data_IF_076614792962
#
_entry.id   IF_076614792962
#
_cell.length_a   1.000
_cell.length_b   1.000
_cell.length_c   1.000
_cell.angle_alpha   90.00
_cell.angle_beta   90.00
_cell.angle_gamma   90.00
#
_symmetry.space_group_name_H-M   'P 1'
#
loop_
_entity.id
_entity.type
_entity.pdbx_description
1 polymer ?
#
# COMPACT_ATOMS: atom_id res chain seq x y z
N UNK A 1 38.97 -1.06 14.29
CA UNK A 1 37.46 -0.43 14.17
C UNK A 1 36.34 -1.06 13.49
N UNK A 2 34.87 -1.57 13.31
CA UNK A 2 34.57 -2.50 12.71
C UNK A 2 33.68 -1.53 12.01
N UNK A 3 33.09 -1.64 10.94
CA UNK A 3 31.56 -0.71 10.30
C UNK A 3 30.88 -1.79 9.79
N UNK A 4 29.29 -1.33 10.08
CA UNK A 4 28.15 -1.98 9.56
C UNK A 4 27.77 -1.19 8.62
N UNK A 5 26.88 -1.65 7.33
CA UNK A 5 25.92 -0.97 6.15
C UNK A 5 24.92 -1.01 6.59
N UNK A 6 23.92 -0.37 7.06
CA UNK A 6 22.67 -1.06 6.95
C UNK A 6 21.52 -0.13 5.79
N UNK A 7 21.42 -0.69 5.12
CA UNK A 7 20.43 -0.75 3.52
C UNK A 7 19.02 -0.69 3.91
N UNK A 8 18.90 0.69 4.43
CA UNK A 8 16.89 0.74 3.86
C UNK A 8 16.50 0.57 2.48
N UNK A 9 15.53 0.16 2.70
CA UNK A 9 14.57 -0.12 1.68
C UNK A 9 12.99 0.41 1.81
N UNK A 10 12.20 -0.46 2.42
CA UNK A 10 10.78 -0.27 2.46
C UNK A 10 10.52 0.00 4.25
N UNK A 11 11.58 0.75 4.91
CA UNK A 11 11.58 0.55 6.39
C UNK A 11 12.45 1.80 7.02
N UNK A 12 12.01 2.89 6.51
CA UNK A 12 12.52 4.11 6.67
C UNK A 12 12.33 5.12 8.33
N UNK A 13 12.77 4.52 9.07
CA UNK A 13 12.55 4.61 10.59
C UNK A 13 13.29 4.22 10.79
N UNK A 14 13.71 5.13 12.27
CA UNK A 14 14.95 4.65 13.38
C UNK A 14 14.28 3.92 14.95
N UNK A 15 12.58 3.79 14.60
CA UNK A 15 12.26 3.01 15.81
C UNK A 15 12.02 1.54 15.50
N UNK A 16 12.02 0.81 16.17
CA UNK A 16 11.67 -0.82 15.93
C UNK A 16 12.36 -0.94 14.79
N UNK A 17 13.53 -0.68 14.54
CA UNK A 17 14.28 -1.01 13.36
C UNK A 17 15.35 -2.34 13.13
N UNK A 18 14.90 -3.51 13.41
CA UNK A 18 15.68 -4.76 13.94
C UNK A 18 17.20 -5.02 13.13
N UNK A 19 17.42 -4.27 11.88
CA UNK A 19 18.82 -4.35 10.91
C UNK A 19 19.37 -3.32 11.79
N UNK A 20 19.24 -2.08 11.50
CA UNK A 20 19.82 -0.76 12.28
C UNK A 20 20.21 -1.32 13.99
N UNK A 21 19.36 -1.87 14.73
CA UNK A 21 19.66 -2.60 15.83
C UNK A 21 20.60 -3.30 16.06
N UNK A 22 20.78 -4.32 14.88
CA UNK A 22 21.76 -5.43 14.63
C UNK A 22 22.68 -4.56 14.44
N UNK A 23 23.45 -3.75 13.41
CA UNK A 23 24.78 -2.95 13.33
C UNK A 23 25.26 -2.25 13.49
N UNK A 24 24.20 -1.40 15.22
CA UNK A 24 25.21 -1.59 16.43
C UNK A 24 26.24 -2.00 17.32
N UNK A 25 26.13 -3.23 16.90
CA UNK A 25 27.37 -3.90 17.29
C UNK A 25 28.46 -4.08 16.54
N UNK A 26 28.61 -3.26 16.02
CA UNK A 26 29.85 -2.64 15.02
C UNK A 26 30.24 -1.03 15.38
N UNK A 27 31.70 -0.58 15.42
CA UNK A 27 32.01 0.90 15.86
C UNK A 27 30.89 1.90 15.61
N UNK A 28 30.97 2.06 13.95
CA UNK A 28 30.44 2.81 13.17
C UNK A 28 29.51 2.08 11.78
N UNK A 29 28.42 2.67 12.01
CA UNK A 29 27.22 2.10 11.00
C UNK A 29 26.87 2.95 10.05
N UNK A 30 26.72 2.54 8.90
CA UNK A 30 26.39 3.85 7.48
C UNK A 30 25.15 3.85 7.05
N UNK A 31 24.18 4.30 7.78
CA UNK A 31 22.69 4.11 7.14
C UNK A 31 22.40 4.45 5.72
N UNK A 32 22.26 3.60 4.65
CA UNK A 32 22.86 3.73 3.64
C UNK A 32 21.05 3.36 2.62
N UNK A 33 20.76 4.54 1.80
CA UNK A 33 19.43 4.36 0.89
C UNK A 33 20.30 4.63 -0.79
N UNK A 34 19.88 3.79 -1.67
CA UNK A 34 20.05 3.74 -2.68
C UNK A 34 19.10 3.86 -3.53
N UNK A 35 19.06 5.16 -4.32
CA UNK A 35 17.96 5.17 -5.61
C UNK A 35 18.39 4.51 -6.67
N UNK A 36 17.26 3.36 -6.52
CA UNK A 36 17.24 2.25 -7.47
C UNK A 36 17.16 2.28 -8.92
N UNK A 37 17.41 2.93 -10.58
CA UNK A 37 17.41 2.78 -11.33
C UNK A 37 16.32 1.72 -11.96
N UNK A 38 15.95 0.37 -11.39
CA UNK A 38 15.11 -0.95 -11.93
C UNK A 38 13.90 -0.13 -11.24
N UNK A 39 13.68 0.85 -10.05
CA UNK A 39 12.25 0.56 -9.47
C UNK A 39 12.07 2.04 -10.71
N UNK A 40 12.86 2.47 -11.28
CA UNK A 40 11.90 3.25 -12.15
C UNK A 40 11.73 2.70 -13.19
N UNK A 41 12.42 1.43 -13.99
CA UNK A 41 12.36 1.03 -15.21
C UNK A 41 11.10 0.12 -14.71
N UNK A 42 10.82 -0.36 -13.37
CA UNK A 42 9.18 -1.11 -13.26
C UNK A 42 8.02 0.02 -13.58
N UNK A 43 8.02 1.24 -13.71
CA UNK A 43 7.28 2.28 -13.57
C UNK A 43 6.91 2.51 -12.24
N UNK A 44 7.72 2.15 -11.04
CA UNK A 44 7.17 2.41 -9.71
C UNK A 44 7.36 3.54 -8.90
N UNK A 45 8.11 4.28 -9.06
CA UNK A 45 8.47 5.86 -8.59
C UNK A 45 7.96 7.06 -9.14
N UNK A 46 6.35 6.70 -9.34
CA UNK A 46 5.39 7.93 -9.88
C UNK A 46 5.41 8.83 -8.73
N UNK A 47 5.22 10.38 -9.17
CA UNK A 47 4.82 11.32 -8.46
C UNK A 47 4.64 11.29 -6.96
N UNK A 48 3.82 10.45 -7.05
CA UNK A 48 3.17 11.11 -5.38
C UNK A 48 3.84 10.29 -4.39
N UNK A 49 4.05 8.43 -4.83
CA UNK A 49 5.38 7.95 -4.32
C UNK A 49 7.25 8.93 -3.88
N UNK A 50 7.28 9.22 -4.90
CA UNK A 50 8.45 9.81 -5.15
C UNK A 50 8.25 11.19 -4.07
N UNK A 51 7.75 11.77 -4.01
CA UNK A 51 7.04 12.97 -2.94
C UNK A 51 7.30 12.68 -1.97
N UNK A 52 6.35 10.98 -1.68
CA UNK A 52 6.43 10.81 0.13
C UNK A 52 7.29 10.06 0.22
N UNK A 53 8.58 9.43 -0.59
CA UNK A 53 9.69 9.28 -0.13
C UNK A 53 11.10 10.39 -0.07
N UNK A 54 10.64 11.17 -0.31
CA UNK A 54 11.48 12.49 -0.39
C UNK A 54 11.37 12.99 1.10
N UNK A 55 9.98 13.01 1.52
CA UNK A 55 9.65 13.57 2.89
C UNK A 55 10.22 11.86 4.03
N UNK A 56 10.29 11.23 3.44
CA UNK A 56 10.76 9.92 3.90
C UNK A 56 12.12 10.03 4.58
N UNK A 57 12.86 10.07 3.69
CA UNK A 57 14.72 10.28 3.52
C UNK A 57 14.78 11.35 4.42
N UNK A 58 14.19 12.69 4.38
CA UNK A 58 14.42 14.10 4.56
C UNK A 58 14.14 13.81 6.49
N UNK A 59 13.23 13.37 6.97
CA UNK A 59 12.45 12.78 8.47
C UNK A 59 13.46 11.69 8.79
N UNK A 60 13.86 10.71 8.16
CA UNK A 60 15.09 9.67 8.11
C UNK A 60 16.02 10.37 8.76
N UNK A 61 17.01 11.16 7.89
CA UNK A 61 18.45 11.36 7.66
C UNK A 61 17.88 12.86 9.13
N UNK A 62 17.11 13.57 9.22
CA UNK A 62 17.19 14.29 10.15
C UNK A 62 16.98 13.39 11.87
N UNK A 63 16.17 12.34 11.56
CA UNK A 63 15.89 11.73 13.18
C UNK A 63 17.81 10.60 13.01
N UNK A 64 18.47 10.42 12.17
CA UNK A 64 20.14 9.86 12.60
C UNK A 64 21.21 11.01 12.78
N UNK A 65 20.76 12.59 12.14
CA UNK A 65 21.26 13.52 12.70
C UNK A 65 21.01 14.07 14.18
N UNK A 66 20.12 14.03 14.57
CA UNK A 66 19.53 14.00 15.94
C UNK A 66 20.71 13.27 16.86
N UNK A 67 20.97 12.10 16.37
CA UNK A 67 22.04 10.94 17.13
C UNK A 67 23.02 11.09 16.63
N UNK A 68 23.53 11.77 16.08
CA UNK A 68 25.64 12.19 15.79
C UNK A 68 25.46 11.45 14.27
N UNK A 69 24.52 10.75 13.63
CA UNK A 69 24.87 10.22 12.36
C UNK A 69 24.63 10.99 11.02
N UNK A 70 24.43 9.94 9.82
CA UNK A 70 23.38 10.60 9.20
C UNK A 70 22.94 9.65 8.25
N UNK A 71 22.00 10.04 6.89
CA UNK A 71 21.37 9.15 5.89
C UNK A 71 22.85 9.41 4.71
N UNK A 72 23.36 8.18 4.53
CA UNK A 72 24.44 8.35 2.95
C UNK A 72 23.30 7.83 1.88
N UNK A 73 22.75 9.09 0.88
CA UNK A 73 22.43 8.36 -0.36
C UNK A 73 23.19 7.98 -1.46
N UNK A 74 22.65 7.37 -2.47
CA UNK A 74 23.58 6.61 -3.58
C UNK A 74 22.64 6.68 -4.56
N UNK A 75 23.07 6.66 -5.68
CA UNK A 75 21.88 6.33 -6.73
C UNK A 75 22.66 5.75 -8.21
N UNK A 76 22.17 4.48 -8.47
CA UNK A 76 22.53 3.62 -8.88
C UNK A 76 22.57 1.97 -9.23
N UNK A 77 22.71 1.11 -10.02
CA UNK A 77 22.06 -0.46 -9.31
C UNK A 77 22.60 -0.45 -8.00
N UNK A 78 21.89 -1.23 -7.39
CA UNK A 78 21.83 -1.32 -5.90
C UNK A 78 22.77 -2.24 -5.37
N UNK A 79 23.29 -3.38 -6.19
CA UNK A 79 24.04 -4.35 -6.22
C UNK A 79 25.81 -3.59 -6.19
N UNK A 80 25.91 -2.90 -6.49
CA UNK A 80 26.76 -1.91 -7.16
C UNK A 80 27.48 -0.81 -6.04
N UNK A 81 26.24 -0.13 -5.92
CA UNK A 81 26.88 0.72 -4.82
C UNK A 81 27.03 0.20 -2.91
N UNK A 82 25.70 -0.68 -3.00
CA UNK A 82 26.17 -1.55 -1.79
C UNK A 82 27.64 -1.64 -1.57
N UNK A 83 28.18 -2.43 -2.58
CA UNK A 83 29.36 -3.17 -2.73
C UNK A 83 30.41 -2.19 -2.77
N UNK A 84 29.91 -0.83 -3.68
CA UNK A 84 31.44 0.25 -3.25
C UNK A 84 31.39 0.61 -2.19
N UNK A 85 29.92 0.79 -1.19
CA UNK A 85 29.90 1.82 0.00
C UNK A 85 30.71 0.91 0.35
N UNK A 86 30.67 -0.63 1.50
CA UNK A 86 30.70 -1.69 1.96
C UNK A 86 32.51 -1.83 1.79
N UNK A 87 33.05 -1.39 0.45
CA UNK A 87 34.80 -1.53 0.35
C UNK A 87 35.33 -0.31 0.39
N UNK A 88 34.70 0.92 0.02
CA UNK A 88 34.71 2.18 0.99
C UNK A 88 35.08 2.66 2.22
N UNK A 89 34.36 1.57 3.34
CA UNK A 89 34.62 1.98 4.25
C UNK A 89 34.67 0.81 4.90
N UNK A 90 35.57 -0.18 4.69
CA UNK A 90 36.15 -1.90 5.13
C UNK A 90 35.21 -2.06 5.44
N UNK A 91 33.44 -1.85 5.78
CA UNK A 91 32.71 -3.50 6.34
C UNK A 91 32.80 -4.52 6.16
N UNK A 92 32.36 -4.87 7.27
CA UNK A 92 32.65 -6.49 7.46
C UNK A 92 31.00 -7.53 7.37
N UNK A 93 30.40 -6.17 7.97
CA UNK A 93 28.56 -6.65 7.06
C UNK A 93 27.78 -5.61 6.64
N UNK A 94 26.23 -6.37 6.51
CA UNK A 94 25.57 -5.65 5.62
C UNK A 94 24.01 -6.12 6.29
N UNK A 95 23.51 -4.87 6.45
CA UNK A 95 21.96 -5.60 7.16
C UNK A 95 20.89 -4.90 6.42
N UNK A 96 19.91 -5.93 5.50
CA UNK A 96 18.98 -5.35 4.89
C UNK A 96 17.30 -5.94 5.86
N UNK A 97 16.30 -5.71 5.64
CA UNK A 97 15.27 -6.30 6.07
C UNK A 97 14.43 -7.01 4.76
N UNK A 98 14.16 -7.97 5.17
CA UNK A 98 13.64 -9.20 3.92
C UNK A 98 12.34 -8.25 3.62
N UNK A 99 12.17 -9.07 2.00
CA UNK A 99 11.15 -8.70 1.48
C UNK A 99 10.34 -9.57 0.87
N UNK A 100 9.27 -9.62 0.54
CA UNK A 100 8.60 -10.59 -0.53
C UNK A 100 8.06 -10.63 -1.75
N UNK A 101 8.72 -9.98 -2.69
CA UNK A 101 8.66 -9.34 -4.23
C UNK A 101 9.58 -10.27 -4.84
N UNK A 102 9.56 -10.39 -5.76
CA UNK A 102 10.36 -11.24 -6.98
C UNK A 102 11.33 -10.22 -6.93
N UNK A 103 11.26 -8.44 -7.02
CA UNK A 103 12.03 -7.51 -6.94
C UNK A 103 13.26 -8.02 -6.22
N UNK A 104 12.65 -7.73 -4.86
CA UNK A 104 13.56 -8.32 -3.50
C UNK A 104 14.22 -9.25 -3.22
N UNK A 105 13.78 -10.34 -3.72
CA UNK A 105 14.08 -11.31 -3.44
C UNK A 105 15.81 -11.71 -4.61
N UNK A 106 15.63 -10.90 -5.77
CA UNK A 106 16.36 -11.07 -6.44
C UNK A 106 17.46 -10.19 -6.11
N UNK A 107 17.20 -9.21 -5.54
CA UNK A 107 18.28 -7.86 -5.02
C UNK A 107 19.18 -8.72 -3.71
N UNK A 108 18.27 -9.78 -2.97
CA UNK A 108 18.84 -10.05 -2.22
C UNK A 108 19.88 -11.38 -2.35
N UNK A 109 19.59 -11.87 -3.24
CA UNK A 109 19.99 -13.18 -4.13
C UNK A 109 21.39 -12.48 -4.43
N UNK A 110 21.38 -11.35 -5.59
CA UNK A 110 22.54 -11.00 -5.91
C UNK A 110 23.45 -10.21 -5.22
N UNK A 111 23.01 -9.25 -3.96
CA UNK A 111 23.74 -9.03 -2.65
C UNK A 111 24.59 -9.85 -1.57
N UNK A 112 23.89 -11.04 -2.06
CA UNK A 112 24.85 -12.07 -1.43
C UNK A 112 25.99 -12.65 -2.06
N UNK A 113 25.55 -12.89 -3.10
CA UNK A 113 26.50 -13.04 -4.26
C UNK A 113 27.81 -12.49 -4.33
N UNK A 114 27.58 -11.29 -4.44
CA UNK A 114 28.59 -10.06 -4.74
C UNK A 114 29.28 -9.88 -3.25
N UNK A 115 28.73 -9.74 -2.36
CA UNK A 115 29.38 -8.90 -1.14
C UNK A 115 29.86 -10.73 -0.03
N UNK A 116 29.41 -11.67 -0.82
CA UNK A 116 30.38 -12.89 -0.54
C UNK A 116 31.69 -12.86 -0.98
N UNK A 117 31.73 -12.04 -2.58
CA UNK A 117 32.78 -12.45 -3.07
C UNK A 117 33.85 -11.37 -2.12
N UNK A 118 33.35 -10.06 -1.88
CA UNK A 118 33.97 -9.38 -0.26
C UNK A 118 34.10 -10.16 0.79
N UNK A 119 33.88 -11.12 1.09
CA UNK A 119 34.18 -11.61 2.30
C UNK A 119 33.00 -10.25 3.35
N UNK A 120 32.30 -10.30 2.69
CA UNK A 120 30.73 -9.14 3.51
C UNK A 120 29.56 -9.78 4.01
N UNK A 121 29.36 -10.27 4.71
CA UNK A 121 28.50 -10.77 5.40
C UNK A 121 27.17 -9.86 5.25
N UNK A 122 26.21 -10.51 4.44
CA UNK A 122 25.00 -10.23 4.82
C UNK A 122 23.76 -10.80 5.48
N UNK A 123 23.54 -10.01 6.63
CA UNK A 123 21.93 -10.34 7.48
C UNK A 123 20.66 -9.86 6.89
N UNK A 124 19.77 -10.50 6.55
CA UNK A 124 18.55 -10.14 6.47
C UNK A 124 17.88 -10.47 7.65
N UNK A 125 17.18 -9.41 7.64
CA UNK A 125 15.95 -8.98 9.48
C UNK A 125 14.59 -9.91 8.77
N UNK A 126 13.97 -10.33 9.14
CA UNK A 126 12.65 -10.84 8.89
C UNK A 126 11.62 -10.03 10.57
N UNK A 127 10.27 -9.94 9.80
CA UNK A 127 9.34 -9.39 10.78
C UNK A 127 9.39 -7.81 10.52
N UNK A 128 10.31 -7.04 9.62
CA UNK A 128 10.69 -5.49 9.83
C UNK A 128 9.33 -4.60 9.07
N UNK A 129 8.92 -5.43 7.81
CA UNK A 129 7.94 -4.94 6.63
C UNK A 129 6.85 -5.53 7.17
N UNK A 130 6.51 -6.62 7.82
CA UNK A 130 5.39 -7.70 8.31
C UNK A 130 5.47 -7.64 9.74
N UNK A 131 4.30 -7.82 10.92
CA UNK A 131 4.53 -7.79 12.02
C UNK A 131 4.57 -9.63 12.17
N UNK A 132 4.27 -10.73 11.41
CA UNK A 132 5.00 -11.64 11.20
C UNK A 132 5.28 -12.14 10.18
N UNK A 133 6.58 -12.94 9.76
CA UNK A 133 7.18 -13.05 8.87
C UNK A 133 6.58 -14.18 8.00
N UNK A 134 6.42 -14.48 6.36
CA UNK A 134 5.89 -15.00 5.52
C UNK A 134 7.00 -16.36 5.64
N UNK A 135 6.06 -17.26 5.83
CA UNK A 135 6.35 -18.41 6.30
C UNK A 135 6.26 -18.95 7.62
N UNK A 136 6.65 -18.36 8.52
CA UNK A 136 6.24 -18.40 9.90
C UNK A 136 4.46 -18.69 10.30
N UNK A 137 3.72 -19.06 9.76
CA UNK A 137 2.56 -19.20 9.87
C UNK A 137 2.01 -19.88 8.33
N UNK A 138 2.20 -21.60 8.73
CA UNK A 138 1.59 -22.45 7.17
C UNK A 138 0.56 -23.35 7.80
N UNK A 139 -0.23 -24.01 6.83
CA UNK A 139 -1.26 -24.64 7.35
C UNK A 139 -0.18 -26.31 6.93
N UNK A 140 -0.86 -27.24 7.87
CA UNK A 140 -0.63 -28.48 7.43
C UNK A 140 0.06 -29.13 6.12
N UNK A 141 0.67 -29.53 5.50
CA UNK A 141 0.79 -30.03 4.10
C UNK A 141 0.91 -29.06 3.19
N UNK A 142 0.28 -27.34 3.63
CA UNK A 142 0.55 -26.62 2.48
C UNK A 142 1.75 -25.28 2.48
N UNK A 143 2.31 -24.82 1.73
CA UNK A 143 3.30 -23.47 1.95
C UNK A 143 2.90 -22.35 2.32
N UNK A 144 1.55 -21.97 2.52
CA UNK A 144 0.71 -20.61 2.54
C UNK A 144 -0.56 -21.00 2.89
N UNK A 145 -1.49 -20.23 3.83
CA UNK A 145 -2.93 -19.86 3.52
C UNK A 145 -3.26 -19.14 2.14
N UNK A 146 -4.32 -20.18 2.30
CA UNK A 146 -5.26 -19.51 0.85
C UNK A 146 -6.91 -18.97 1.34
N UNK A 147 -7.15 -18.97 2.73
CA UNK A 147 -8.19 -18.20 2.89
C UNK A 147 -7.76 -17.40 4.41
N UNK A 148 -8.60 -16.39 4.51
CA UNK A 148 -8.17 -15.20 5.62
C UNK A 148 -8.42 -15.47 7.06
N UNK A 149 -9.82 -16.37 6.88
CA UNK A 149 -9.93 -16.37 8.61
C UNK A 149 -9.52 -17.73 9.40
N UNK A 150 -8.93 -18.54 8.83
CA UNK A 150 -8.09 -19.35 9.33
C UNK A 150 -6.51 -19.18 9.62
N UNK A 151 -6.24 -18.13 8.55
CA UNK A 151 -4.74 -17.72 9.16
C UNK A 151 -4.53 -16.77 10.24
N UNK A 152 -5.64 -15.72 9.78
CA UNK A 152 -6.12 -14.82 11.33
C UNK A 152 -5.70 -15.43 12.77
N UNK A 153 -6.98 -16.43 12.75
CA UNK A 153 -6.69 -17.36 13.83
C UNK A 153 -5.17 -17.59 14.38
N UNK A 154 -4.56 -18.35 13.48
CA UNK A 154 -2.90 -18.67 13.56
C UNK A 154 -2.39 -17.55 14.06
N UNK A 155 -2.45 -16.74 13.34
CA UNK A 155 -1.51 -14.87 12.93
C UNK A 155 -1.39 -14.57 14.11
N UNK A 156 -2.92 -15.04 15.04
CA UNK A 156 -3.20 -13.42 16.27
C UNK A 156 -2.75 -14.51 16.93
N UNK A 157 -2.46 -15.66 17.38
CA UNK A 157 -1.81 -16.37 18.34
C UNK A 157 0.11 -16.56 18.74
N UNK A 158 0.67 -16.30 17.46
CA UNK A 158 1.81 -15.91 17.08
C UNK A 158 2.37 -14.64 17.91
N UNK A 159 3.22 -15.25 18.96
CA UNK A 159 4.23 -14.29 19.68
C UNK A 159 4.86 -13.36 18.82
N UNK A 160 4.84 -11.92 18.54
CA UNK A 160 5.93 -10.67 18.34
C UNK A 160 6.88 -10.58 18.65
N UNK A 161 7.61 -10.66 17.96
CA UNK A 161 9.06 -10.07 18.42
C UNK A 161 9.12 -8.88 19.33
N UNK A 162 10.03 -8.27 20.49
CA UNK A 162 9.73 -7.30 20.95
C UNK A 162 9.79 -6.08 19.96
N UNK A 163 9.57 -4.90 20.57
CA UNK A 163 9.88 -3.89 19.92
C UNK A 163 11.41 -3.29 20.51
N UNK A 164 11.97 -2.91 19.26
CA UNK A 164 13.84 -2.40 19.62
C UNK A 164 13.68 -0.87 19.57
N UNK A 165 14.09 -0.55 21.02
CA UNK A 165 14.08 0.58 21.25
C UNK A 165 15.27 1.66 20.16
N UNK A 166 14.86 2.33 19.63
CA UNK A 166 15.91 3.22 18.98
C UNK A 166 16.89 4.01 19.54
N UNK A 167 18.05 3.98 18.77
CA UNK A 167 19.63 3.98 18.97
C UNK A 167 19.60 5.80 19.76
N UNK A 168 20.65 5.56 20.67
CA UNK A 168 20.98 7.19 21.01
C UNK A 168 21.98 7.47 20.04
N UNK A 169 22.81 6.62 19.51
CA UNK A 169 23.79 7.20 19.05
C UNK A 169 23.61 6.30 17.81
N UNK A 170 24.08 7.31 16.59
CA UNK A 170 25.04 6.39 15.44
C UNK A 170 26.16 6.87 14.83
N UNK A 171 26.83 6.45 14.91
CA UNK A 171 28.05 6.89 14.46
C UNK A 171 28.45 6.64 12.79
N UNK A 172 28.65 7.57 12.29
CA UNK A 172 28.74 7.24 10.73
C UNK A 172 30.29 7.89 10.08
N UNK A 173 30.87 7.00 9.00
CA UNK A 173 32.33 7.45 8.97
C UNK A 173 32.54 8.22 8.10
N UNK A 174 33.43 9.19 8.38
CA UNK A 174 33.40 10.25 7.65
C UNK A 174 33.76 10.05 6.24
N UNK A 175 34.79 8.98 6.00
CA UNK A 175 34.98 8.87 4.40
C UNK A 175 33.95 8.70 3.73
N UNK A 176 32.82 8.56 3.97
CA UNK A 176 31.74 7.83 3.02
C UNK A 176 30.59 8.81 2.99
N UNK A 177 30.94 9.68 1.81
CA UNK A 177 30.21 11.19 1.45
C UNK A 177 28.59 11.01 1.05
N UNK A 178 27.59 11.40 0.69
CA UNK A 178 26.55 10.86 0.10
C UNK A 178 25.76 11.98 -0.63
N UNK A 179 25.17 11.49 -1.28
CA UNK A 179 24.55 12.70 -2.42
C UNK A 179 23.75 13.40 -1.46
N UNK A 180 23.05 14.53 -2.52
CA UNK A 180 22.15 15.34 -1.53
C UNK A 180 20.71 14.45 -1.39
N UNK A 181 19.88 14.70 -0.75
CA UNK A 181 18.62 14.20 -0.32
C UNK A 181 17.54 14.67 -1.85
N UNK A 182 16.88 13.91 -2.18
CA UNK A 182 15.54 14.16 -3.04
C UNK A 182 14.49 14.82 -2.15
N UNK A 183 14.43 15.87 -3.10
CA UNK A 183 13.40 17.14 -2.60
C UNK A 183 11.87 16.89 -3.56
N UNK A 184 10.92 17.00 -2.62
CA UNK A 184 9.81 16.97 -2.58
C UNK A 184 9.01 18.32 -3.70
N UNK A 185 9.67 19.54 -3.55
CA UNK A 185 9.54 20.57 -4.11
C UNK A 185 10.21 20.15 -6.01
N UNK A 186 11.03 19.28 -6.02
CA UNK A 186 11.47 19.11 -7.27
C UNK A 186 10.42 17.98 -8.42
N UNK A 187 9.65 18.32 -7.69
CA UNK A 187 8.66 17.23 -8.79
C UNK A 187 7.42 17.28 -9.16
N UNK A 188 6.98 17.38 -10.15
CA UNK A 188 5.64 17.38 -10.53
C UNK A 188 4.43 16.97 -10.68
N UNK A 189 3.17 16.87 -10.99
CA UNK A 189 2.23 15.79 -11.14
C UNK A 189 1.48 15.55 -10.07
N UNK A 190 1.62 16.17 -8.77
CA UNK A 190 1.50 15.53 -7.04
C UNK A 190 0.05 15.85 -7.50
N UNK A 191 -0.35 14.71 -6.71
CA UNK A 191 -1.67 14.86 -6.08
C UNK A 191 -2.03 16.45 -5.22
N UNK A 192 -2.97 17.26 -5.32
CA UNK A 192 -3.04 18.41 -4.65
C UNK A 192 -2.97 17.81 -3.07
N UNK A 193 -3.98 16.93 -2.37
CA UNK A 193 -3.86 16.56 -0.91
C UNK A 193 -3.07 15.50 -0.82
N UNK A 194 -1.96 15.62 -1.60
CA UNK A 194 -0.99 14.25 -1.27
C UNK A 194 -0.05 14.33 0.49
N UNK A 195 -0.71 13.71 1.09
CA UNK A 195 -0.17 13.53 2.57
C UNK A 195 1.34 13.67 2.93
N UNK A 196 2.31 13.81 3.84
CA UNK A 196 3.37 14.54 4.26
C UNK A 196 3.71 12.71 4.62
N UNK A 197 5.04 12.44 4.28
CA UNK A 197 5.92 11.21 4.72
C UNK A 197 6.44 11.51 6.04
N UNK A 198 7.36 10.65 6.21
CA UNK A 198 7.99 10.22 7.29
C UNK A 198 7.56 9.81 8.92
N UNK A 199 8.69 9.19 9.54
CA UNK A 199 8.37 8.67 10.95
C UNK A 199 7.49 9.80 11.52
N UNK A 200 8.08 10.70 11.81
CA UNK A 200 7.32 11.49 12.75
C UNK A 200 6.01 12.12 12.36
N UNK A 201 5.99 12.43 11.52
CA UNK A 201 4.53 12.59 11.22
C UNK A 201 3.53 11.28 10.89
N UNK A 202 4.43 10.28 10.61
CA UNK A 202 3.83 8.66 10.86
C UNK A 202 3.47 8.33 12.05
N UNK A 203 4.25 8.89 13.35
CA UNK A 203 3.83 8.51 14.37
C UNK A 203 2.77 9.47 15.54
N UNK A 204 2.84 10.94 14.72
CA UNK A 204 1.78 11.59 14.97
C UNK A 204 0.78 11.47 14.87
N UNK A 205 0.37 10.95 13.90
CA UNK A 205 -1.00 10.12 13.03
C UNK A 205 -1.01 9.29 13.99
N UNK A 206 -0.44 8.41 13.98
CA UNK A 206 -1.04 7.19 14.80
C UNK A 206 -1.12 6.85 16.27
N UNK A 207 -0.70 8.09 16.77
CA UNK A 207 -1.04 8.44 18.37
C UNK A 207 -2.19 9.80 18.44
N UNK A 208 -2.77 10.42 17.74
CA UNK A 208 -3.63 11.18 17.39
C UNK A 208 -5.13 10.01 17.54
N UNK A 209 -4.81 9.15 16.33
CA UNK A 209 -5.98 8.78 16.07
C UNK A 209 -6.31 7.47 16.63
N UNK A 210 -5.23 6.39 17.66
CA UNK A 210 -5.55 5.79 18.79
C UNK A 210 -6.21 6.64 19.88
N UNK A 211 -5.96 7.67 20.13
CA UNK A 211 -6.76 8.69 20.98
C UNK A 211 -8.14 9.02 21.33
N UNK A 212 -8.90 9.46 19.76
CA UNK A 212 -10.22 10.19 19.48
C UNK A 212 -10.60 8.97 18.37
N UNK A 213 -10.30 7.86 17.43
CA UNK A 213 -10.67 6.92 16.62
C UNK A 213 -10.85 5.46 16.80
N UNK A 214 -9.67 5.22 17.70
CA UNK A 214 -9.38 3.50 17.64
C UNK A 214 -10.78 3.17 18.06
N UNK A 215 -11.17 3.55 19.16
CA UNK A 215 -12.30 3.20 19.65
C UNK A 215 -13.24 2.37 19.27
N UNK A 216 -13.80 3.77 18.10
CA UNK A 216 -15.05 3.39 17.21
C UNK A 216 -14.99 2.98 15.67
N UNK A 217 -13.36 2.31 15.52
CA UNK A 217 -12.74 1.81 14.21
C UNK A 217 -14.12 0.87 13.92
N UNK A 218 -14.37 0.08 14.73
CA UNK A 218 -14.86 -1.60 14.84
C UNK A 218 -17.02 -0.41 13.96
N UNK A 219 -16.96 0.12 14.15
CA UNK A 219 -18.66 0.99 14.12
C UNK A 219 -18.01 1.90 12.49
N UNK A 220 -17.17 2.28 12.78
CA UNK A 220 -16.75 3.61 11.34
C UNK A 220 -16.02 3.64 10.86
N UNK A 221 -14.91 2.16 10.32
CA UNK A 221 -14.29 1.90 9.16
C UNK A 221 -15.25 2.01 7.98
N UNK A 222 -16.05 1.79 7.72
CA UNK A 222 -17.20 1.96 6.72
C UNK A 222 -17.60 2.93 6.28
N UNK A 223 -17.59 3.66 6.83
CA UNK A 223 -18.51 4.98 6.68
C UNK A 223 -17.66 6.11 5.96
N UNK A 224 -18.25 6.15 4.32
CA UNK A 224 -16.98 6.94 3.54
C UNK A 224 -17.11 8.24 3.64
N UNK A 225 -18.46 9.02 4.43
CA UNK A 225 -18.19 10.36 4.97
C UNK A 225 -17.31 10.63 5.71
N UNK A 226 -17.45 10.31 7.00
CA UNK A 226 -16.92 10.15 8.40
C UNK A 226 -15.07 10.08 8.47
N UNK A 227 -14.78 9.13 7.50
CA UNK A 227 -13.48 9.06 7.15
C UNK A 227 -12.49 8.41 8.77
N UNK A 228 -12.92 7.75 9.31
CA UNK A 228 -12.59 7.22 10.67
C UNK A 228 -11.52 6.58 10.58
N UNK A 229 -10.74 6.48 9.03
CA UNK A 229 -9.81 5.05 9.28
C UNK A 229 -8.28 5.68 9.80
N UNK A 230 -7.42 5.19 10.09
CA UNK A 230 -6.01 5.31 10.57
C UNK A 230 -5.21 6.31 9.50
N UNK A 231 -5.36 6.21 8.34
CA UNK A 231 -4.93 7.25 7.28
C UNK A 231 -3.56 6.44 7.32
N UNK A 232 -3.34 5.55 7.83
CA UNK A 232 -1.38 4.67 8.07
C UNK A 232 -0.97 3.72 7.11
N UNK A 233 -1.86 3.70 5.61
CA UNK A 233 -1.20 3.10 5.04
C UNK A 233 -0.02 3.38 4.22
N UNK A 234 0.25 4.57 3.94
CA UNK A 234 1.44 4.82 3.30
C UNK A 234 2.06 5.20 3.85
N UNK A 235 2.61 4.90 5.42
CA UNK A 235 3.70 5.19 6.12
C UNK A 235 4.16 3.80 6.18
N UNK A 236 3.24 2.75 6.12
CA UNK A 236 3.45 1.27 6.51
C UNK A 236 4.06 0.61 5.04
N UNK A 237 3.77 1.21 3.97
CA UNK A 237 4.33 1.05 2.67
C UNK A 237 5.59 1.28 2.73
N UNK A 238 6.35 2.55 3.23
CA UNK A 238 7.39 3.09 3.47
C UNK A 238 8.17 2.28 4.42
N UNK A 239 7.73 1.66 5.46
CA UNK A 239 8.13 1.35 6.74
C UNK A 239 8.77 2.71 7.61
N UNK A 240 8.04 3.82 7.37
CA UNK A 240 8.34 4.97 8.79
C UNK A 240 7.30 4.58 9.50
N UNK A 241 6.58 3.52 9.79
CA UNK A 241 6.11 2.76 10.89
C UNK A 241 6.28 1.24 10.99
N UNK A 242 6.37 0.88 12.24
CA UNK A 242 6.44 -0.47 12.28
C UNK A 242 5.33 -0.67 12.24
N UNK A 243 5.02 -2.30 11.84
CA UNK A 243 3.28 -2.92 11.68
C UNK A 243 3.64 -4.04 13.34
N UNK A 244 4.88 -4.14 13.36
CA UNK A 244 5.22 -5.01 15.06
C UNK A 244 4.28 -3.76 16.58
N UNK A 245 5.24 -2.78 16.29
CA UNK A 245 5.10 -1.41 17.08
C UNK A 245 3.42 -1.09 17.33
N UNK A 246 2.58 -1.35 15.83
CA UNK A 246 1.26 -0.71 15.86
C UNK A 246 0.53 -1.50 16.35
N UNK A 247 0.78 -3.43 16.14
CA UNK A 247 -0.05 -4.35 16.45
C UNK A 247 -0.27 -4.33 18.36
N UNK A 248 1.07 -4.29 18.82
CA UNK A 248 1.42 -4.58 20.18
C UNK A 248 0.76 -2.99 21.22
N UNK A 249 0.81 -1.86 20.29
CA UNK A 249 -0.10 -1.00 21.16
C UNK A 249 -1.11 -1.07 20.81
N UNK A 250 -2.18 -1.80 19.89
CA UNK A 250 -3.56 -1.74 19.46
C UNK A 250 -4.00 -2.61 20.41
N UNK A 251 -2.98 -3.98 20.55
CA UNK A 251 -3.35 -4.63 22.12
C UNK A 251 -3.32 -4.40 22.87
N UNK A 252 -2.34 -3.47 23.68
CA UNK A 252 -2.26 -2.63 24.73
C UNK A 252 -3.67 -2.05 25.44
N UNK A 253 -4.20 -1.38 24.20
CA UNK A 253 -5.79 -0.21 24.13
C UNK A 253 -6.54 -1.31 24.38
N UNK A 254 -6.78 -2.51 23.82
CA UNK A 254 -7.76 -3.81 23.56
C UNK A 254 -9.18 -2.85 22.91
N UNK A 255 -10.11 -3.69 23.25
CA UNK A 255 -11.66 -3.29 22.67
C UNK A 255 -11.69 -3.73 21.26
N UNK A 256 -13.16 -3.42 20.54
CA UNK A 256 -13.49 -4.35 19.63
C UNK A 256 -12.76 -3.42 18.28
N UNK A 257 -12.66 -1.77 18.40
CA UNK A 257 -11.76 -1.27 17.28
C UNK A 257 -10.15 -1.58 17.32
N UNK A 258 -9.78 -2.01 18.51
CA UNK A 258 -8.19 -2.19 18.55
C UNK A 258 -8.24 -3.45 17.96
N UNK A 259 -8.95 -4.46 18.12
CA UNK A 259 -9.62 -6.16 17.59
C UNK A 259 -9.44 -6.17 15.80
N UNK A 260 -10.41 -5.03 15.48
CA UNK A 260 -10.64 -4.34 14.03
C UNK A 260 -9.70 -4.14 13.00
N UNK A 261 -8.57 -3.48 13.87
CA UNK A 261 -7.71 -2.61 13.74
C UNK A 261 -6.34 -3.54 13.25
N UNK A 262 -6.40 -4.46 14.09
CA UNK A 262 -5.23 -5.74 14.01
C UNK A 262 -5.56 -6.66 13.23
N UNK A 263 -6.90 -6.49 13.07
CA UNK A 263 -7.39 -7.46 11.80
C UNK A 263 -6.43 -6.93 10.25
N UNK A 264 -7.15 -5.54 9.71
CA UNK A 264 -6.66 -5.04 9.14
C UNK A 264 -4.82 -5.26 8.82
N UNK A 265 -4.27 -4.81 10.12
CA UNK A 265 -2.97 -5.30 9.97
C UNK A 265 -2.47 -6.65 9.85
N UNK A 266 -3.21 -7.89 10.15
CA UNK A 266 -3.44 -8.99 9.67
C UNK A 266 -3.41 -9.41 7.87
N UNK A 267 -4.35 -8.82 7.50
CA UNK A 267 -4.64 -8.40 5.99
C UNK A 267 -3.60 -8.35 5.45
N UNK A 268 -2.88 -7.84 5.66
CA UNK A 268 -1.30 -6.80 5.01
C UNK A 268 -0.55 -8.17 5.21
N UNK A 269 -0.02 -8.58 6.16
CA UNK A 269 0.57 -9.76 6.51
C UNK A 269 -0.08 -11.26 5.20
N UNK A 270 -0.95 -11.41 5.27
CA UNK A 270 -1.85 -12.40 4.69
C UNK A 270 -1.42 -12.07 2.77
N UNK A 271 -1.28 -10.97 2.88
CA UNK A 271 -1.40 -10.54 1.12
C UNK A 271 0.42 -10.99 0.80
N UNK A 272 1.19 -10.76 1.82
CA UNK A 272 2.53 -11.04 1.85
C UNK A 272 3.12 -12.27 1.96
N UNK A 273 1.87 -13.17 2.82
CA UNK A 273 2.54 -14.66 2.69
C UNK A 273 1.85 -15.51 1.21
N UNK A 274 0.89 -14.78 0.98
CA UNK A 274 0.05 -15.55 -0.15
C UNK A 274 1.11 -15.15 -1.32
N UNK A 275 1.78 -13.56 -1.81
CA UNK A 275 2.71 -13.57 -2.35
C UNK A 275 4.10 -13.83 -2.34
N UNK A 276 4.67 -14.21 -1.28
CA UNK A 276 5.68 -15.02 -1.05
C UNK A 276 5.67 -16.48 -1.38
N UNK A 277 4.50 -16.94 -1.11
CA UNK A 277 4.36 -18.42 -2.22
C UNK A 277 3.96 -18.55 -3.52
N UNK A 278 3.63 -17.61 -3.97
CA UNK A 278 2.79 -17.34 -5.62
C UNK A 278 3.98 -15.80 -5.74
N UNK A 279 4.99 -15.45 -5.95
CA UNK A 279 5.22 -14.76 -6.84
C UNK A 279 4.29 -14.30 -8.17
N UNK A 280 4.42 -15.02 -8.93
CA UNK A 280 3.67 -14.61 -10.44
C UNK A 280 2.24 -14.33 -10.14
N UNK A 281 1.92 -14.14 -8.80
CA UNK A 281 0.74 -13.47 -8.18
C UNK A 281 0.57 -12.05 -8.62
N UNK A 282 1.74 -11.38 -8.63
CA UNK A 282 1.36 -10.00 -8.49
C UNK A 282 1.59 -9.53 -10.44
N UNK A 283 1.17 -10.58 -10.97
CA UNK A 283 0.85 -10.43 -12.69
C UNK A 283 0.57 -11.17 -13.40
N UNK A 284 0.20 -12.17 -12.62
CA UNK A 284 -0.53 -13.47 -13.29
C UNK A 284 -1.93 -13.38 -12.27
N UNK A 285 -3.50 -14.46 -12.53
CA UNK A 285 -4.20 -14.90 -11.57
C UNK A 285 -3.62 -15.80 -10.80
N UNK A 286 -4.00 -15.68 -9.59
CA UNK A 286 -3.39 -16.63 -8.78
C UNK A 286 -4.37 -18.04 -8.84
N UNK A 287 -5.94 -17.58 -9.51
CA UNK A 287 -6.67 -18.79 -9.80
C UNK A 287 -7.53 -18.18 -11.25
N UNK A 288 -6.67 -18.75 -11.95
CA UNK A 288 -7.48 -18.90 -13.45
C UNK A 288 -8.33 -19.43 -13.07
N UNK A 289 -9.86 -18.69 -13.91
CA UNK A 289 -11.31 -19.02 -14.47
C UNK A 289 -11.16 -19.10 -15.44
N UNK A 290 -10.15 -19.20 -16.51
CA UNK A 290 -10.75 -18.75 -17.84
C UNK A 290 -10.99 -17.24 -18.43
N UNK A 291 -10.74 -16.42 -17.46
CA UNK A 291 -11.30 -15.14 -17.65
C UNK A 291 -10.90 -14.64 -19.14
N UNK A 292 -12.12 -14.45 -19.75
CA UNK A 292 -12.26 -13.68 -20.89
C UNK A 292 -12.05 -11.54 -21.35
N UNK A 293 -11.01 -11.22 -20.57
CA UNK A 293 -11.13 -9.92 -19.98
C UNK A 293 -11.31 -8.98 -21.14
N UNK A 294 -12.10 -7.52 -21.01
CA UNK A 294 -11.90 -6.78 -22.08
C UNK A 294 -10.53 -6.07 -21.72
N UNK A 295 -10.21 -6.15 -22.97
CA UNK A 295 -8.47 -5.48 -23.23
C UNK A 295 -9.19 -4.41 -23.12
N UNK A 296 -7.86 -3.14 -23.07
CA UNK A 296 -7.23 -1.69 -23.12
C UNK A 296 -8.01 -0.65 -24.52
N UNK A 297 -7.85 -1.76 -25.61
CA UNK A 297 -8.69 -1.37 -26.57
C UNK A 297 -9.90 -1.17 -26.84
N UNK A 298 -10.64 -2.75 -26.80
CA UNK A 298 -11.83 -3.05 -26.33
C UNK A 298 -12.55 -2.16 -25.46
N UNK A 299 -11.93 -1.57 -24.33
CA UNK A 299 -12.94 -0.83 -23.78
C UNK A 299 -12.03 0.75 -23.10
N UNK A 300 -11.79 1.27 -24.28
CA UNK A 300 -10.91 2.26 -23.89
C UNK A 300 -11.63 3.46 -23.17
N UNK A 301 -13.13 3.30 -24.02
CA UNK A 301 -14.19 4.89 -23.38
C UNK A 301 -14.50 4.41 -22.25
N UNK A 302 -14.60 3.64 -21.90
CA UNK A 302 -15.19 2.83 -20.25
C UNK A 302 -14.26 3.10 -19.25
N UNK A 303 -12.90 2.59 -19.79
CA UNK A 303 -11.68 3.23 -18.64
C UNK A 303 -11.47 4.56 -18.88
N UNK A 304 -11.61 5.33 -20.13
CA UNK A 304 -11.25 6.58 -19.97
C UNK A 304 -11.97 6.87 -19.26
N UNK A 305 -13.56 7.12 -18.93
CA UNK A 305 -14.57 7.79 -18.27
C UNK A 305 -14.21 7.08 -16.69
N UNK A 306 -14.01 5.84 -16.65
CA UNK A 306 -13.39 5.11 -15.36
C UNK A 306 -12.35 6.14 -14.60
N UNK A 307 -11.39 6.30 -15.47
CA UNK A 307 -9.77 7.02 -14.65
C UNK A 307 -10.37 8.10 -14.14
N UNK A 308 -11.73 9.13 -15.01
CA UNK A 308 -11.75 10.33 -15.18
C UNK A 308 -13.03 10.21 -13.72
N UNK A 309 -13.74 9.78 -13.23
CA UNK A 309 -14.71 9.80 -12.38
C UNK A 309 -15.50 10.88 -12.98
N UNK A 310 -16.29 9.72 -14.21
CA UNK A 310 -17.05 10.35 -15.26
C UNK A 310 -18.28 8.86 -15.52
N UNK A 311 -18.45 7.95 -14.73
CA UNK A 311 -18.88 6.79 -14.92
C UNK A 311 -20.22 6.79 -15.01
N UNK A 312 -20.50 8.13 -14.57
CA UNK A 312 -22.60 8.20 -13.60
C UNK A 312 -22.97 7.86 -12.78
N UNK A 313 -21.59 7.02 -11.99
CA UNK A 313 -22.25 6.67 -11.13
C UNK A 313 -21.61 7.16 -9.26
N UNK A 314 -22.37 8.45 -8.69
CA UNK A 314 -21.93 9.09 -8.00
C UNK A 314 -21.03 8.42 -6.95
N UNK A 315 -20.72 7.67 -6.33
CA UNK A 315 -19.82 6.98 -5.70
C UNK A 315 -18.87 6.47 -6.25
N UNK A 316 -18.49 5.78 -7.48
CA UNK A 316 -17.76 5.67 -7.78
C UNK A 316 -17.03 6.72 -8.36
N UNK A 317 -17.53 7.70 -9.05
CA UNK A 317 -17.12 8.81 -9.38
C UNK A 317 -16.23 9.93 -8.09
N UNK A 318 -16.96 9.57 -7.07
CA UNK A 318 -16.27 9.90 -6.34
C UNK A 318 -14.99 9.50 -5.68
N UNK A 319 -14.98 7.74 -5.66
CA UNK A 319 -13.56 7.52 -5.46
C UNK A 319 -12.66 7.74 -6.38
N UNK A 320 -13.08 7.37 -7.53
CA UNK A 320 -11.51 7.98 -9.27
C UNK A 320 -11.57 9.71 -8.25
N UNK A 321 -12.07 11.17 -8.08
CA UNK A 321 -11.65 12.08 -7.89
C UNK A 321 -10.98 12.18 -6.65
N UNK A 322 -11.41 11.23 -5.78
CA UNK A 322 -10.53 11.26 -4.08
C UNK A 322 -9.27 10.74 -4.33
N UNK A 323 -9.16 9.90 -5.61
CA UNK A 323 -7.99 8.46 -5.57
C UNK A 323 -6.69 9.87 -6.51
N UNK A 324 -7.18 10.72 -7.17
CA UNK A 324 -6.56 11.61 -8.11
C UNK A 324 -6.50 12.40 -7.09
N UNK A 325 -7.00 13.45 -6.32
CA UNK A 325 -7.03 14.58 -5.74
C UNK A 325 -6.02 14.20 -3.98
N UNK A 326 -5.95 13.46 -3.40
CA UNK A 326 -5.34 12.64 -2.48
C UNK A 326 -3.77 11.94 -2.84
N UNK A 327 -4.38 11.22 -3.70
CA UNK A 327 -3.12 10.22 -3.84
C UNK A 327 -3.64 9.19 -3.41
N UNK A 328 -4.55 9.01 -2.62
CA UNK A 328 -5.35 8.24 -1.52
C UNK A 328 -6.80 8.06 -1.58
N UNK A 329 -7.41 6.91 -1.39
CA UNK A 329 -8.59 6.28 -1.46
C UNK A 329 -8.70 5.24 -0.16
N UNK A 330 -10.30 5.80 0.35
CA UNK A 330 -11.21 5.15 1.31
C UNK A 330 -10.92 3.51 0.99
N UNK A 331 -10.49 2.19 1.72
CA UNK A 331 -10.61 1.14 1.21
C UNK A 331 -12.19 0.85 0.67
N UNK A 332 -12.61 0.98 1.60
CA UNK A 332 -14.80 0.91 1.12
C UNK A 332 -14.83 1.49 -0.80
N UNK A 333 -14.03 2.88 -0.95
CA UNK A 333 -14.06 3.65 -2.38
C UNK A 333 -13.43 2.29 -3.01
N UNK A 334 -12.13 2.05 -3.06
CA UNK A 334 -11.13 1.32 -3.51
C UNK A 334 -12.44 0.04 -3.93
N UNK A 335 -12.94 -0.71 -3.26
CA UNK A 335 -13.60 -2.08 -3.64
C UNK A 335 -14.57 -1.46 -4.50
N UNK A 336 -15.27 -0.37 -4.49
CA UNK A 336 -16.41 -0.22 -4.98
C UNK A 336 -15.80 0.14 -6.43
N UNK A 337 -14.94 1.08 -6.56
CA UNK A 337 -14.29 1.49 -7.92
C UNK A 337 -13.79 0.00 -8.72
N UNK A 338 -12.92 -0.38 -7.91
CA UNK A 338 -12.59 -1.82 -8.52
C UNK A 338 -13.39 -2.81 -8.99
N UNK A 339 -14.53 -2.83 -7.87
CA UNK A 339 -15.77 -3.81 -8.16
C UNK A 339 -16.49 -2.89 -9.85
N UNK A 340 -16.50 -2.14 -9.38
CA UNK A 340 -17.53 -1.53 -10.93
C UNK A 340 -16.39 -1.96 -12.68
N UNK A 341 -15.53 -1.37 -12.30
CA UNK A 341 -14.58 -1.92 -13.58
C UNK A 341 -14.47 -3.39 -13.79
N UNK A 342 -14.15 -4.24 -12.89
CA UNK A 342 -13.77 -5.65 -13.36
C UNK A 342 -15.26 -6.76 -12.61
N UNK A 343 -16.03 -6.33 -12.31
CA UNK A 343 -17.33 -6.82 -11.98
C UNK A 343 -18.50 -6.12 -13.53
N UNK A 344 -18.72 -4.94 -13.07
CA UNK A 344 -19.81 -4.21 -14.27
C UNK A 344 -19.56 -3.72 -15.44
N UNK A 345 -18.15 -3.55 -15.67
CA UNK A 345 -18.02 -3.07 -17.29
C UNK A 345 -17.13 -3.90 -18.01
N UNK A 346 -16.71 -4.89 -16.94
CA UNK A 346 -15.76 -6.36 -17.41
C UNK A 346 -14.74 -5.84 -17.89
N UNK A 347 -13.88 -5.23 -17.50
CA UNK A 347 -12.17 -4.75 -17.73
C UNK A 347 -11.57 -5.78 -17.09
N UNK A 348 -10.30 -5.67 -17.59
CA UNK A 348 -9.24 -6.70 -16.93
C UNK A 348 -8.78 -5.95 -15.57
N UNK A 349 -8.62 -6.60 -14.75
CA UNK A 349 -8.43 -5.73 -13.14
C UNK A 349 -6.99 -5.21 -13.19
N UNK A 350 -5.95 -6.00 -14.35
CA UNK A 350 -4.45 -5.33 -14.31
C UNK A 350 -4.70 -3.89 -14.70
N UNK A 351 -5.68 -3.80 -15.25
CA UNK A 351 -5.67 -1.64 -16.03
C UNK A 351 -6.17 -0.78 -14.80
N UNK A 352 -7.24 -1.70 -13.72
CA UNK A 352 -7.38 -0.97 -12.58
C UNK A 352 -6.01 -0.74 -11.94
N UNK A 353 -5.72 -2.12 -11.86
CA UNK A 353 -4.83 -2.04 -10.70
C UNK A 353 -2.74 -0.95 -11.07
N UNK A 354 -3.08 -0.91 -12.07
CA UNK A 354 -1.89 -0.39 -12.96
C UNK A 354 -2.17 1.29 -12.56
N UNK A 355 -3.55 1.90 -12.75
CA UNK A 355 -3.61 3.10 -13.10
C UNK A 355 -3.86 3.16 -11.25
N UNK A 356 -4.45 2.35 -10.26
CA UNK A 356 -4.07 2.63 -9.13
C UNK A 356 -2.64 2.85 -8.54
N UNK A 357 -1.73 2.05 -9.04
CA UNK A 357 -0.12 2.24 -9.10
C UNK A 357 -0.07 3.36 -9.25
N UNK A 358 -0.89 4.06 -10.40
CA UNK A 358 0.08 5.36 -11.09
C UNK A 358 -0.06 6.71 -10.14
N UNK A 359 -1.47 6.68 -9.12
CA UNK A 359 -2.04 7.32 -8.39
C UNK A 359 -1.49 7.19 -6.90
N UNK A 360 -1.80 5.93 -6.29
CA UNK A 360 -1.82 5.49 -4.73
C UNK A 360 -0.37 6.01 -3.97
N UNK A 361 -0.41 6.95 -3.32
CA UNK A 361 0.72 7.00 -2.36
C UNK A 361 1.09 5.69 -1.42
N UNK A 362 -0.05 4.82 -1.46
CA UNK A 362 0.58 3.33 -0.51
C UNK A 362 0.32 2.48 -1.49
N UNK A 363 0.71 2.79 -2.84
CA UNK A 363 1.06 1.85 -4.09
C UNK A 363 1.88 0.85 -3.56
N UNK A 364 0.87 -0.28 -2.81
CA UNK A 364 2.38 -1.77 -2.88
C UNK A 364 2.09 -2.58 -3.62
N UNK A 365 2.83 -3.30 -4.33
CA UNK A 365 2.73 -4.59 -5.80
C UNK A 365 1.51 -5.78 -4.78
N UNK A 366 2.15 -5.80 -3.35
CA UNK A 366 1.38 -7.35 -2.58
C UNK A 366 0.03 -6.68 -2.39
N UNK A 367 -0.23 -5.56 -1.86
CA UNK A 367 -1.49 -5.75 -1.37
C UNK A 367 -2.57 -4.63 -2.72
N UNK A 368 -1.91 -4.16 -3.25
CA UNK A 368 -2.86 -3.59 -4.53
C UNK A 368 -3.06 -5.29 -5.50
N UNK A 369 -2.11 -6.35 -6.05
CA UNK A 369 -2.94 -6.75 -6.69
C UNK A 369 -3.73 -8.05 -6.40
N UNK A 370 -3.05 -8.29 -4.81
CA UNK A 370 -4.10 -9.32 -4.18
C UNK A 370 -5.01 -8.60 -3.75
N UNK A 371 -5.46 -7.43 -3.70
CA UNK A 371 -6.80 -7.06 -3.29
C UNK A 371 -8.03 -7.00 -4.28
N UNK A 372 -6.98 -6.82 -6.23
CA UNK A 372 -7.62 -6.17 -7.32
C UNK A 372 -7.64 -7.91 -7.54
N UNK A 373 -7.00 -8.98 -7.52
CA UNK A 373 -7.58 -10.11 -7.52
C UNK A 373 -8.73 -10.61 -6.83
N UNK A 374 -9.07 -10.60 -5.85
CA UNK A 374 -9.71 -10.42 -4.59
C UNK A 374 -11.09 -10.47 -5.26
N UNK A 375 -11.33 -8.66 -5.35
CA UNK A 375 -12.42 -8.41 -5.91
C UNK A 375 -12.78 -8.76 -7.66
N UNK A 376 -11.64 -9.03 -8.51
CA UNK A 376 -12.09 -9.99 -9.47
C UNK A 376 -12.04 -11.52 -9.61
N UNK A 377 -12.58 -11.67 -8.42
CA UNK A 377 -12.62 -12.93 -8.01
C UNK A 377 -11.58 -14.33 -8.39
N UNK A 378 -10.62 -14.03 -8.72
CA UNK A 378 -9.68 -14.75 -9.22
C UNK A 378 -8.28 -14.77 -8.50
N UNK A 379 -8.55 -14.28 -7.19
CA UNK A 379 -7.64 -14.28 -5.49
C UNK A 379 -8.06 -15.44 -4.71
N UNK A 380 -7.47 -15.28 -3.44
CA UNK A 380 -8.37 -16.16 -2.55
C UNK A 380 -9.28 -15.55 -1.75
N UNK A 381 -10.20 -15.34 -2.55
CA UNK A 381 -12.04 -14.98 -2.23
C UNK A 381 -12.67 -15.89 -2.40
N UNK A 382 -14.07 -16.15 -1.50
CA UNK A 382 -14.55 -17.10 -1.34
C UNK A 382 -15.52 -16.94 -1.92
N UNK A 383 -16.13 -16.04 -2.43
CA UNK A 383 -17.27 -15.50 -3.43
C UNK A 383 -17.16 -14.96 -4.67
N UNK A 384 -16.58 -15.74 -6.11
CA UNK A 384 -15.55 -14.87 -6.89
C UNK A 384 -17.14 -14.54 -7.77
N UNK A 385 -18.00 -14.97 -7.55
CA UNK A 385 -18.83 -14.17 -8.30
C UNK A 385 -19.91 -12.96 -7.94
N UNK A 386 -19.50 -12.42 -6.94
CA UNK A 386 -20.65 -11.42 -5.95
C UNK A 386 -20.01 -10.29 -6.65
N UNK A 387 -21.24 -9.85 -7.81
CA UNK A 387 -21.39 -8.54 -8.01
C UNK A 387 -21.87 -7.19 -6.87
N UNK A 388 -21.02 -5.91 -6.89
CA UNK A 388 -21.60 -5.22 -6.09
C UNK A 388 -22.14 -4.25 -6.49
N UNK A 389 -23.40 -3.98 -6.46
CA UNK A 389 -24.23 -2.67 -6.48
C UNK A 389 -23.82 -1.49 -6.01
N UNK A 390 -23.30 -0.08 -7.28
CA UNK A 390 -22.86 0.72 -6.43
C UNK A 390 -23.88 1.34 -5.46
N UNK A 391 -25.07 1.68 -6.18
CA UNK A 391 -26.18 2.62 -5.63
C UNK A 391 -26.44 1.68 -4.36
N UNK A 392 -26.37 1.09 -3.82
CA UNK A 392 -27.01 -0.28 -2.86
C UNK A 392 -25.99 0.28 -2.09
N UNK A 393 -24.74 0.13 -2.46
CA UNK A 393 -23.57 0.02 -1.44
C UNK A 393 -23.45 1.67 -1.17
N UNK A 394 -23.90 3.01 -2.10
CA UNK A 394 -23.54 4.14 -2.41
C UNK A 394 -24.55 4.37 -0.52
N UNK A 395 -25.71 4.29 -0.65
CA UNK A 395 -26.91 4.20 0.14
C UNK A 395 -26.77 3.57 1.50
N UNK A 396 -26.16 2.63 1.58
CA UNK A 396 -25.20 1.92 2.77
C UNK A 396 -24.13 3.11 3.50
N UNK A 397 -23.47 2.91 2.83
CA UNK A 397 -21.62 3.50 3.34
C UNK A 397 -21.83 5.08 3.02
N UNK A 398 -22.79 5.86 2.16
CA UNK A 398 -22.93 7.32 2.63
C UNK A 398 -23.70 7.88 2.06
N UNK A 399 -24.94 7.54 2.97
CA UNK A 399 -26.31 7.41 3.11
C UNK A 399 -26.76 9.23 2.81
N UNK A 400 -26.55 10.10 3.86
CA UNK A 400 -26.29 11.16 3.41
C UNK A 400 -26.10 11.93 1.92
N UNK A 401 -24.90 11.04 0.73
CA UNK A 401 -23.89 11.69 0.50
C UNK A 401 -23.25 12.06 0.18
N UNK A 402 -22.43 12.40 1.63
CA UNK A 402 -21.67 13.08 2.26
C UNK A 402 -20.27 13.23 1.66
N UNK A 403 -20.12 11.88 0.72
CA UNK A 403 -18.64 11.08 0.27
C UNK A 403 -18.88 12.21 -0.65
N UNK A 404 -19.61 11.95 -1.43
CA UNK A 404 -20.45 12.00 -3.49
C UNK A 404 -20.36 13.51 -3.34
N UNK A 405 -21.29 14.49 -2.31
CA UNK A 405 -21.31 16.08 -2.43
C UNK A 405 -19.64 16.49 -2.39
N UNK A 406 -18.98 16.22 -1.47
CA UNK A 406 -17.59 16.01 -1.59
C UNK A 406 -16.61 16.43 -2.32
N UNK A 407 -16.41 14.97 -3.45
CA UNK A 407 -16.21 14.90 -4.63
C UNK A 407 -16.48 14.84 -5.81
N UNK A 408 -17.81 15.56 -6.05
CA UNK A 408 -18.39 15.52 -6.70
C UNK A 408 -19.73 16.68 -6.72
N UNK A 409 -18.74 17.65 -6.67
CA UNK A 409 -19.27 19.46 -6.50
C UNK A 409 -19.83 19.44 -7.25
N UNK A 410 -20.59 19.06 -8.54
CA UNK A 410 -21.84 19.29 -9.39
C UNK A 410 -22.82 18.55 -9.25
N UNK A 411 -22.96 17.62 -7.81
CA UNK A 411 -24.06 16.80 -7.28
C UNK A 411 -24.71 17.24 -5.85
N UNK A 412 -23.68 18.59 -4.96
CA UNK A 412 -23.65 19.00 -4.27
C UNK A 412 -25.01 19.44 -3.55
N UNK A 413 -26.18 19.86 -4.45
CA UNK A 413 -27.74 20.66 -4.09
C UNK A 413 -28.89 19.25 -4.40
N UNK A 414 -28.47 18.35 -4.94
CA UNK A 414 -28.87 17.21 -5.78
C UNK A 414 -29.25 16.52 -3.92
N UNK A 415 -31.16 16.03 -3.80
CA UNK A 415 -31.27 15.82 -2.05
C UNK A 415 -31.00 14.45 -1.88
N UNK A 416 -30.68 14.14 -0.69
CA UNK A 416 -30.36 12.55 -0.37
C UNK A 416 -30.71 11.61 -0.90
N UNK A 417 -32.19 11.32 -1.16
CA UNK A 417 -33.17 10.34 -1.65
C UNK A 417 -32.24 10.35 -3.21
N UNK A 418 -31.48 11.04 -3.81
CA UNK A 418 -31.50 11.36 -5.29
C UNK A 418 -30.11 11.08 -5.60
N UNK A 419 -29.19 10.88 -4.15
CA UNK A 419 -27.77 11.62 -4.53
C UNK A 419 -27.36 10.33 -5.52
N UNK A 420 -27.39 9.60 -5.09
CA UNK A 420 -26.75 8.06 -5.47
C UNK A 420 -27.14 7.86 -6.62
N UNK A 421 -28.20 8.23 -7.53
CA UNK A 421 -29.47 8.06 -8.55
C UNK A 421 -29.63 9.70 -9.53
N UNK A 422 -28.94 10.45 -9.61
CA UNK A 422 -29.05 11.22 -10.44
C UNK A 422 -29.83 11.37 -11.38
N UNK A 423 -29.34 10.09 -12.68
CA UNK A 423 -30.23 10.11 -13.68
C UNK A 423 -31.52 9.75 -13.46
N UNK A 424 -32.71 9.56 -12.21
CA UNK A 424 -33.72 9.69 -11.85
C UNK A 424 -34.21 10.57 -11.29
N UNK A 425 -33.62 11.94 -11.09
CA UNK A 425 -33.92 13.29 -11.07
C UNK A 425 -34.88 14.02 -12.32
N UNK A 426 -36.26 14.49 -11.78
CA UNK A 426 -36.98 15.23 -12.70
C UNK A 426 -36.17 15.94 -13.66
N UNK A 427 -36.86 15.66 -15.18
CA UNK A 427 -36.11 16.66 -15.78
C UNK A 427 -35.45 17.93 -16.10
N UNK A 428 -36.65 18.83 -15.08
CA UNK A 428 -36.16 19.77 -15.04
C UNK A 428 -35.19 20.34 -14.02
N UNK A 429 -34.67 19.33 -13.06
CA UNK A 429 -33.61 19.30 -12.06
C UNK A 429 -32.37 18.76 -12.76
N UNK A 430 -32.54 17.42 -13.54
CA UNK A 430 -31.27 17.04 -14.16
C UNK A 430 -30.83 17.63 -15.28
N UNK A 431 -31.57 18.61 -16.04
CA UNK A 431 -31.00 19.80 -16.79
C UNK A 431 -30.11 20.84 -16.04
N UNK A 432 -30.29 21.03 -14.92
CA UNK A 432 -29.52 21.70 -13.95
C UNK A 432 -27.96 21.31 -13.50
N UNK A 433 -27.95 19.60 -13.97
CA UNK A 433 -26.94 18.97 -13.00
C UNK A 433 -26.07 18.71 -13.88
N UNK A 434 -24.85 19.49 -14.31
CA UNK A 434 -23.54 18.77 -15.18
C UNK A 434 -22.68 17.83 -15.08
N UNK A 435 -23.79 16.41 -14.83
CA UNK A 435 -23.77 15.55 -14.54
C UNK A 435 -23.62 14.24 -15.28
N UNK A 436 -22.62 13.15 -15.79
CA UNK A 436 -22.82 12.40 -16.89
C UNK A 436 -23.89 11.37 -16.52
N UNK A 437 -24.53 10.89 -17.74
CA UNK A 437 -25.47 9.65 -17.62
C UNK A 437 -24.82 8.22 -17.28
N UNK A 438 -25.42 7.57 -16.89
CA UNK A 438 -24.88 6.43 -16.53
C UNK A 438 -24.14 5.53 -17.89
N UNK A 439 -22.64 5.06 -17.40
CA UNK A 439 -22.10 4.66 -18.86
C UNK A 439 -22.74 3.19 -19.58
N UNK A 440 -23.40 2.57 -18.22
CA UNK A 440 -23.78 1.38 -18.77
C UNK A 440 -24.89 0.55 -17.85
N UNK A 441 -26.32 0.56 -17.63
CA UNK A 441 -27.30 -0.26 -16.85
C UNK A 441 -26.95 -1.43 -16.38
N UNK A 442 -26.92 -1.39 -14.54
CA UNK A 442 -26.79 -2.07 -13.87
C UNK A 442 -27.07 -3.47 -14.13
N UNK A 443 -28.61 -3.46 -15.12
CA UNK A 443 -28.62 -5.58 -15.18
C UNK A 443 -28.12 -5.30 -16.85
N UNK A 444 -27.70 -4.45 -17.53
CA UNK A 444 -27.09 -5.02 -18.70
C UNK A 444 -25.43 -5.38 -18.34
N UNK A 445 -24.42 -4.80 -17.06
CA UNK A 445 -23.21 -5.18 -16.88
C UNK A 445 -23.54 -6.87 -16.05
N UNK A 446 -24.40 -6.59 -15.14
CA UNK A 446 -24.32 -7.94 -14.83
C UNK A 446 -24.73 -9.13 -15.49
N UNK A 447 -25.71 -8.58 -16.84
CA UNK A 447 -25.82 -9.53 -18.10
C UNK A 447 -24.46 -10.42 -18.58
N UNK A 448 -23.84 -8.60 -18.71
CA UNK A 448 -22.15 -8.81 -19.49
C UNK A 448 -21.32 -9.83 -18.58
N UNK A 449 -21.05 -9.61 -17.22
CA UNK A 449 -20.71 -10.53 -16.73
C UNK A 449 -20.67 -11.78 -16.61
N UNK A 450 -21.84 -12.65 -16.24
CA UNK A 450 -22.64 -13.63 -16.65
C UNK A 450 -22.02 -14.32 -17.78
N UNK A 451 -22.35 -13.60 -19.16
CA UNK A 451 -22.15 -14.13 -20.33
C UNK A 451 -20.40 -14.28 -20.11
N UNK A 452 -20.16 -13.45 -19.74
CA UNK A 452 -18.14 -13.23 -19.84
C UNK A 452 -17.76 -14.66 -19.20
N UNK A 453 -19.01 -15.14 -17.84
CA UNK A 453 -18.34 -16.53 -17.14
C UNK A 453 -19.09 -17.72 -17.27
N UNK A 454 -19.62 -17.50 -18.60
CA UNK A 454 -20.40 -18.95 -18.75
C UNK A 454 -21.23 -19.52 -17.88
N UNK A 455 -22.02 -18.29 -17.67
CA UNK A 455 -23.34 -18.69 -16.36
C UNK A 455 -24.43 -18.20 -17.08
N UNK A 456 -24.69 -17.93 -18.25
CA UNK A 456 -26.07 -17.38 -18.41
C UNK A 456 -27.22 -18.49 -18.69
#
# INVERSE_FOLDING_TARGET
>A
MTVAVVLFTSDLRVHDHPPLRAALAADEVVPLFVRDPGVHAAGFDVPNRSAFLADCLTDLDASLRRRGGRLVVRKGPVVQEVCAVAAQCAATQVHLASGVTGYAHRREAQLRDALRGQGVALHVHDSVITAVAPGAVTPVGHDHFAVFTPYFRRWSQERLRDVCPAPRTVRVPDAVRGEPLPSRDELSGLSPGLPTGGEAPGRDRFSRWVRSGLAEYEDRHDDLAGDATSRLSPYLHFGALSPVELVQRARERGGPGAEAFVRQLCWRDFHHQVLAARPDASSRDYRTRHDRWRAEDEAAEDIAAWRDGRTGYPVVDAAMRQLRHEGWMHNRARLLAASFLVKTLYVDWRIGARHFLDLLVDGDIVNNQLNWQWVAGTGTDTRPHRVLNPVVQGKRFDAAGGYVRRWVPELRDVADARIHEPWRLPEAERARVEYPRPLIDLGEGLARFRHARGRD
#
